data_IF_614376581937
#
_entry.id   IF_614376581937
#
_cell.length_a   1.000
_cell.length_b   1.000
_cell.length_c   1.000
_cell.angle_alpha   90.00
_cell.angle_beta   90.00
_cell.angle_gamma   90.00
#
_symmetry.space_group_name_H-M   'P 1'
#
loop_
_entity.id
_entity.type
_entity.pdbx_description
1 polymer ?
#
# COMPACT_ATOMS: atom_id res chain seq x y z
N UNK A 1 -23.32 58.19 35.45
CA UNK A 1 -23.73 56.54 35.60
C UNK A 1 -22.65 56.27 36.61
N UNK A 2 -22.68 55.20 37.35
CA UNK A 2 -22.11 54.64 38.53
C UNK A 2 -21.39 53.27 37.79
N UNK A 3 -20.42 53.17 37.91
CA UNK A 3 -19.53 51.75 37.52
C UNK A 3 -19.40 50.81 38.36
N UNK A 4 -19.61 51.13 39.69
CA UNK A 4 -19.00 50.17 40.87
C UNK A 4 -19.92 49.20 41.20
N UNK A 5 -20.71 48.29 40.32
CA UNK A 5 -21.63 47.27 40.79
C UNK A 5 -21.23 46.16 39.35
N UNK A 6 -20.16 46.03 38.49
CA UNK A 6 -19.33 44.76 37.62
C UNK A 6 -19.19 43.82 38.85
N UNK A 7 -19.54 42.32 38.79
CA UNK A 7 -19.21 40.95 38.70
C UNK A 7 -17.52 40.88 38.67
N UNK A 8 -16.83 40.30 39.31
CA UNK A 8 -15.38 39.83 38.63
C UNK A 8 -15.35 38.69 37.07
N UNK A 9 -16.56 38.32 37.02
CA UNK A 9 -17.20 37.65 36.03
C UNK A 9 -17.30 38.70 35.23
N UNK A 10 -18.23 39.30 34.94
CA UNK A 10 -18.60 40.46 34.53
C UNK A 10 -17.45 41.07 33.61
N UNK A 11 -16.53 41.79 34.59
CA UNK A 11 -15.35 42.36 34.06
C UNK A 11 -14.55 41.50 33.29
N UNK A 12 -14.12 40.24 33.85
CA UNK A 12 -12.99 39.06 32.48
C UNK A 12 -14.25 38.74 31.83
N UNK A 13 -15.78 38.72 31.10
CA UNK A 13 -16.05 38.92 29.92
C UNK A 13 -16.07 40.14 29.66
N UNK A 14 -15.85 41.57 30.13
CA UNK A 14 -15.86 42.60 29.53
C UNK A 14 -14.63 42.76 28.62
N UNK A 15 -13.39 42.02 29.60
CA UNK A 15 -12.35 42.08 28.93
C UNK A 15 -11.96 41.42 27.95
N UNK A 16 -12.90 40.31 27.99
CA UNK A 16 -12.38 39.40 26.82
C UNK A 16 -13.03 39.92 25.90
N UNK A 17 -14.33 39.89 25.60
CA UNK A 17 -15.39 40.77 24.67
C UNK A 17 -14.44 42.01 23.53
N UNK A 18 -13.71 43.07 25.06
CA UNK A 18 -13.19 43.88 24.27
C UNK A 18 -11.70 43.46 23.52
N UNK A 19 -11.25 42.59 23.66
CA UNK A 19 -10.14 42.01 23.40
C UNK A 19 -11.00 41.40 22.33
N UNK A 20 -11.59 40.48 21.98
CA UNK A 20 -11.93 39.81 21.10
C UNK A 20 -12.69 41.27 19.29
N UNK A 21 -12.99 42.38 20.09
CA UNK A 21 -13.57 43.79 19.17
C UNK A 21 -11.99 44.00 18.85
N UNK A 22 -11.18 44.15 19.87
CA UNK A 22 -9.76 44.51 18.95
C UNK A 22 -9.47 43.67 17.89
N UNK A 23 -8.95 42.28 18.01
CA UNK A 23 -8.89 41.65 17.24
C UNK A 23 -10.03 41.51 15.47
N UNK A 24 -11.03 41.70 16.11
CA UNK A 24 -12.36 41.95 14.78
C UNK A 24 -11.41 43.28 14.06
N UNK A 25 -11.16 44.34 14.74
CA UNK A 25 -10.82 45.81 13.91
C UNK A 25 -9.68 45.36 13.41
N UNK A 26 -8.58 44.42 14.08
CA UNK A 26 -7.31 44.15 13.75
C UNK A 26 -7.36 43.56 12.03
N UNK A 27 -8.75 42.22 11.43
CA UNK A 27 -9.10 41.55 11.00
C UNK A 27 -9.36 42.13 9.85
N UNK A 28 -10.22 43.47 10.05
CA UNK A 28 -10.92 44.60 9.19
C UNK A 28 -9.45 45.21 8.66
N UNK A 29 -9.01 46.06 9.49
CA UNK A 29 -8.17 46.57 9.21
C UNK A 29 -6.51 45.73 7.94
N UNK A 30 -7.01 44.58 7.81
CA UNK A 30 -6.27 43.77 6.70
C UNK A 30 -5.15 42.82 7.72
N UNK A 31 -5.07 42.38 9.14
CA UNK A 31 -4.38 41.63 9.81
C UNK A 31 -5.07 39.80 9.10
N UNK A 32 -4.35 39.93 7.91
CA UNK A 32 -4.61 38.07 7.78
C UNK A 32 -4.69 39.21 5.71
N UNK A 33 -5.19 39.86 5.30
CA UNK A 33 -5.49 40.36 4.23
C UNK A 33 -4.64 40.50 2.81
N UNK A 34 -3.44 40.42 3.92
CA UNK A 34 -1.89 40.57 2.80
C UNK A 34 -1.33 38.82 2.86
N UNK A 35 -2.52 38.17 2.40
CA UNK A 35 -2.03 36.99 1.32
C UNK A 35 -1.14 36.91 0.13
N UNK A 36 0.17 37.64 -0.48
CA UNK A 36 -0.06 38.49 -1.59
C UNK A 36 -0.55 37.80 -2.68
N UNK A 37 -1.06 39.30 -3.35
CA UNK A 37 -1.64 39.17 -4.46
C UNK A 37 -0.15 39.05 -5.13
N UNK A 38 0.14 38.46 -5.91
CA UNK A 38 1.54 38.24 -6.69
C UNK A 38 0.32 39.89 -7.64
N UNK A 39 1.43 40.31 -7.95
CA UNK A 39 1.50 41.90 -8.75
C UNK A 39 1.31 41.30 -10.15
N UNK A 40 -0.06 41.11 -10.80
CA UNK A 40 -0.01 40.67 -12.23
C UNK A 40 0.80 41.68 -12.51
N UNK A 41 1.91 41.22 -12.85
CA UNK A 41 3.22 41.58 -13.26
C UNK A 41 2.64 41.90 -14.53
N UNK A 42 2.45 43.13 -15.38
CA UNK A 42 2.23 43.06 -16.22
C UNK A 42 3.26 44.49 -17.13
N UNK A 43 4.38 44.51 -15.68
CA UNK A 43 5.65 45.55 -16.79
C UNK A 43 6.61 45.99 -15.40
N UNK A 44 6.91 44.79 -14.53
CA UNK A 44 8.31 45.08 -13.98
C UNK A 44 9.27 44.31 -15.22
N UNK A 45 10.30 44.98 -15.50
CA UNK A 45 11.29 44.14 -16.86
C UNK A 45 11.70 43.54 -15.19
N UNK A 46 11.69 42.15 -16.08
CA UNK A 46 12.01 41.15 -15.11
C UNK A 46 13.84 40.57 -14.99
N UNK A 47 13.90 41.10 -13.39
CA UNK A 47 15.26 40.24 -13.64
C UNK A 47 15.73 38.96 -13.96
N UNK A 48 16.25 39.05 -15.14
CA UNK A 48 16.53 38.13 -15.94
C UNK A 48 16.57 36.76 -15.34
N UNK A 49 15.38 35.80 -14.91
CA UNK A 49 14.70 34.59 -15.02
C UNK A 49 15.12 33.92 -16.40
N UNK A 50 15.72 32.68 -16.26
CA UNK A 50 15.57 31.98 -17.53
C UNK A 50 14.40 32.11 -18.19
N UNK A 51 14.58 32.69 -19.39
CA UNK A 51 13.34 32.59 -20.18
C UNK A 51 12.91 30.97 -19.89
N UNK A 52 11.41 30.91 -19.69
CA UNK A 52 11.29 29.72 -19.80
C UNK A 52 10.49 29.06 -21.04
N UNK A 53 11.02 28.03 -21.54
CA UNK A 53 10.90 27.28 -22.82
C UNK A 53 9.43 27.89 -23.10
N UNK A 54 9.83 27.92 -24.81
CA UNK A 54 8.28 28.20 -24.99
C UNK A 54 7.68 26.96 -25.01
N UNK A 55 6.55 27.28 -24.85
CA UNK A 55 4.95 26.22 -24.75
C UNK A 55 4.98 25.47 -25.88
N UNK A 56 5.48 23.83 -26.34
CA UNK A 56 4.95 24.30 -27.97
C UNK A 56 3.37 23.95 -27.84
N UNK A 57 3.23 24.38 -29.45
CA UNK A 57 2.13 24.57 -29.90
C UNK A 57 1.33 23.24 -29.31
N UNK A 58 0.11 23.36 -29.49
CA UNK A 58 -0.55 22.04 -29.16
C UNK A 58 -0.68 21.11 -30.17
N UNK A 59 -1.06 20.37 -30.21
CA UNK A 59 -1.28 19.10 -31.24
C UNK A 59 -2.60 19.43 -31.89
N UNK A 60 -2.80 18.87 -33.47
CA UNK A 60 -4.18 18.99 -33.85
C UNK A 60 -4.64 17.89 -33.25
N UNK A 61 -6.18 18.04 -33.18
CA UNK A 61 -6.92 17.13 -32.70
C UNK A 61 -6.74 15.18 -33.13
N UNK A 62 -6.28 15.36 -34.22
CA UNK A 62 -6.24 14.77 -35.43
C UNK A 62 -5.32 13.12 -34.52
N UNK A 63 -4.35 14.15 -33.96
CA UNK A 63 -3.31 12.94 -33.45
C UNK A 63 -4.01 12.31 -32.30
N UNK A 64 -4.56 12.74 -31.79
CA UNK A 64 -5.69 12.20 -30.38
C UNK A 64 -6.49 10.81 -30.92
N UNK A 65 -6.79 10.47 -32.30
CA UNK A 65 -7.57 9.55 -32.49
C UNK A 65 -7.15 8.60 -32.01
N UNK A 66 -5.93 7.97 -32.00
CA UNK A 66 -5.61 6.83 -31.41
C UNK A 66 -6.05 6.31 -29.68
N UNK A 67 -5.96 7.61 -28.95
CA UNK A 67 -6.35 7.35 -27.94
C UNK A 67 -8.04 7.13 -27.78
N UNK A 68 -8.71 7.64 -28.21
CA UNK A 68 -9.91 7.17 -28.37
C UNK A 68 -10.24 5.75 -28.85
N UNK A 69 -9.33 5.15 -29.93
CA UNK A 69 -9.52 4.02 -30.35
C UNK A 69 -9.14 2.66 -29.27
N UNK A 70 -8.45 3.43 -28.01
CA UNK A 70 -7.92 2.69 -26.96
C UNK A 70 -7.85 3.02 -26.07
N UNK A 71 -8.97 3.12 -25.37
CA UNK A 71 -9.15 3.72 -24.08
C UNK A 71 -8.55 3.63 -22.63
N UNK A 72 -7.73 3.99 -22.44
CA UNK A 72 -7.11 3.25 -20.68
C UNK A 72 -8.08 3.24 -19.81
N UNK A 73 -9.54 3.63 -20.21
CA UNK A 73 -10.52 2.78 -18.98
C UNK A 73 -11.01 1.85 -19.26
N UNK A 74 -11.57 1.05 -18.66
CA UNK A 74 -12.93 0.31 -19.10
C UNK A 74 -13.70 1.24 -19.61
N UNK A 75 -14.57 0.86 -20.59
CA UNK A 75 -15.72 1.58 -20.75
C UNK A 75 -16.94 1.85 -19.74
N UNK A 76 -16.78 1.41 -18.86
CA UNK A 76 -17.51 0.56 -17.72
C UNK A 76 -16.90 1.52 -16.04
N UNK A 77 -15.83 2.39 -16.60
CA UNK A 77 -15.28 2.69 -15.18
C UNK A 77 -14.84 1.96 -13.81
N UNK A 78 -15.37 0.53 -13.79
CA UNK A 78 -14.99 -0.16 -12.88
C UNK A 78 -14.08 -1.07 -12.66
N UNK A 79 -13.57 -1.06 -11.27
CA UNK A 79 -12.50 -2.15 -11.30
C UNK A 79 -12.76 -3.46 -11.55
N UNK A 80 -11.99 -3.99 -12.64
CA UNK A 80 -12.58 -5.18 -13.07
C UNK A 80 -11.15 -6.15 -12.39
N UNK A 81 -11.73 -7.75 -11.58
CA UNK A 81 -10.60 -7.89 -11.13
C UNK A 81 -9.31 -8.80 -12.06
N UNK A 82 -8.32 -8.40 -11.56
CA UNK A 82 -7.01 -8.70 -12.10
C UNK A 82 -6.27 -10.34 -11.61
N UNK A 83 -5.88 -11.04 -12.47
CA UNK A 83 -5.06 -12.22 -11.65
C UNK A 83 -3.89 -12.17 -12.34
N UNK A 84 -3.15 -11.79 -11.30
CA UNK A 84 -1.80 -11.86 -11.11
C UNK A 84 -1.23 -13.32 -11.34
N UNK A 85 -0.81 -14.02 -12.56
CA UNK A 85 -0.02 -15.59 -12.79
C UNK A 85 1.13 -15.32 -11.79
N UNK A 86 1.20 -16.36 -10.87
CA UNK A 86 2.55 -16.24 -10.11
C UNK A 86 4.09 -17.02 -11.19
N UNK A 87 3.92 -17.51 -12.08
CA UNK A 87 4.69 -18.23 -13.41
C UNK A 87 5.33 -16.80 -13.90
N UNK A 88 5.31 -15.83 -13.96
CA UNK A 88 5.80 -14.39 -14.11
C UNK A 88 6.86 -13.47 -13.61
N UNK A 89 7.38 -14.14 -12.16
CA UNK A 89 8.06 -14.04 -11.06
C UNK A 89 9.59 -14.18 -12.15
N UNK A 90 9.84 -13.45 -12.42
CA UNK A 90 11.32 -13.25 -13.13
C UNK A 90 12.17 -13.56 -12.47
N UNK A 91 13.20 -14.77 -12.91
CA UNK A 91 14.25 -14.64 -12.34
C UNK A 91 15.16 -15.16 -10.68
N UNK A 92 14.66 -16.06 -10.31
CA UNK A 92 16.44 -15.98 -9.09
C UNK A 92 17.51 -15.87 -9.61
N UNK A 93 18.24 -14.90 -8.85
CA UNK A 93 19.24 -14.49 -9.09
C UNK A 93 19.79 -15.02 -8.00
N UNK A 94 20.90 -15.54 -8.04
CA UNK A 94 22.15 -16.47 -6.55
C UNK A 94 22.07 -15.17 -5.61
N UNK A 95 22.14 -15.16 -4.52
CA UNK A 95 22.62 -14.40 -3.63
C UNK A 95 23.72 -13.36 -3.58
N UNK A 96 23.81 -12.20 -4.43
CA UNK A 96 24.42 -11.26 -4.56
C UNK A 96 23.56 -10.24 -4.04
N UNK A 97 24.70 -8.66 -4.24
CA UNK A 97 23.92 -7.45 -3.68
C UNK A 97 23.04 -7.29 -4.57
N UNK A 98 21.84 -7.47 -4.94
CA UNK A 98 20.90 -7.17 -6.04
C UNK A 98 19.85 -6.02 -5.07
N UNK A 99 20.41 -5.07 -4.96
CA UNK A 99 19.21 -3.72 -4.65
C UNK A 99 19.15 -2.75 -5.37
N UNK A 100 18.06 -2.42 -5.54
CA UNK A 100 17.70 -0.87 -6.18
C UNK A 100 17.28 -0.17 -5.40
N UNK A 101 18.01 1.10 -5.30
CA UNK A 101 18.23 2.38 -4.75
C UNK A 101 16.49 2.94 -4.93
N UNK A 102 15.71 3.27 -3.97
CA UNK A 102 14.29 3.46 -4.27
C UNK A 102 14.15 5.10 -3.75
N UNK A 103 14.78 5.53 -2.33
CA UNK A 103 14.96 6.76 -1.99
C UNK A 103 16.15 7.16 -1.49
N UNK A 104 16.11 8.47 -1.46
CA UNK A 104 17.39 8.89 -0.39
C UNK A 104 17.04 10.13 0.44
N UNK A 105 17.49 10.25 1.91
CA UNK A 105 17.13 11.04 2.71
C UNK A 105 18.25 11.79 3.55
N UNK A 106 18.44 12.82 2.75
CA UNK A 106 19.93 13.49 3.06
C UNK A 106 19.00 15.11 4.29
N UNK A 107 19.70 14.92 5.45
CA UNK A 107 19.71 15.85 6.64
C UNK A 107 20.91 16.74 6.81
N UNK A 108 20.99 18.09 7.49
CA UNK A 108 22.67 18.02 8.21
C UNK A 108 22.87 17.12 8.76
N UNK A 109 22.41 16.28 9.60
CA UNK A 109 22.75 15.46 10.81
C UNK A 109 22.30 13.94 10.79
N UNK A 110 21.67 13.55 9.53
CA UNK A 110 21.21 12.42 9.20
C UNK A 110 21.30 12.02 7.92
N UNK A 111 21.68 10.77 7.15
CA UNK A 111 21.34 10.45 5.74
C UNK A 111 20.89 8.86 6.02
N UNK A 112 20.38 8.63 5.55
CA UNK A 112 19.68 7.38 4.92
C UNK A 112 19.06 6.69 3.59
N UNK A 113 19.12 6.07 3.29
CA UNK A 113 18.98 5.14 1.70
C UNK A 113 17.77 4.46 2.00
N UNK A 114 16.99 4.26 1.24
CA UNK A 114 16.02 3.00 1.43
C UNK A 114 16.34 2.15 -0.35
N UNK A 115 16.37 1.24 0.68
CA UNK A 115 16.89 -0.03 -0.59
C UNK A 115 15.36 -0.92 -0.86
N UNK A 116 15.02 -1.56 -2.44
CA UNK A 116 14.19 -2.74 -2.51
C UNK A 116 15.28 -3.35 -3.01
N UNK A 117 14.91 -4.90 -2.67
CA UNK A 117 15.20 -6.13 -3.59
C UNK A 117 14.96 -6.20 -5.08
N UNK A 118 15.77 -6.52 -5.81
CA UNK A 118 15.36 -6.37 -7.54
C UNK A 118 14.01 -7.57 -7.72
N UNK A 119 14.04 -8.55 -7.28
CA UNK A 119 12.93 -9.54 -7.18
C UNK A 119 11.66 -8.77 -6.34
N UNK A 120 11.75 -7.70 -5.62
CA UNK A 120 10.57 -7.08 -5.06
C UNK A 120 10.44 -7.41 -3.91
N UNK A 121 9.30 -6.89 -3.17
CA UNK A 121 9.29 -7.22 -1.35
C UNK A 121 9.70 -6.12 -0.66
N UNK A 122 10.07 -5.95 0.56
CA UNK A 122 10.05 -5.11 1.86
C UNK A 122 10.63 -4.24 1.54
N UNK A 123 10.73 -2.86 1.52
CA UNK A 123 11.92 -1.84 1.31
C UNK A 123 13.04 -1.83 2.68
N UNK A 124 13.85 -1.70 2.29
CA UNK A 124 14.98 -2.00 3.37
C UNK A 124 15.48 -0.52 4.11
N UNK A 125 15.59 0.30 5.25
CA UNK A 125 15.83 1.34 5.14
C UNK A 125 17.21 1.37 6.42
N UNK A 126 18.67 1.91 5.53
CA UNK A 126 19.47 1.79 6.11
C UNK A 126 20.47 3.23 6.43
N UNK A 127 21.16 3.27 7.49
CA UNK A 127 21.97 4.78 7.70
C UNK A 127 23.52 4.46 7.22
N UNK A 128 23.59 5.74 7.35
CA UNK A 128 25.31 5.20 7.60
C UNK A 128 26.03 4.79 7.94
N UNK A 129 26.84 3.84 7.53
CA UNK A 129 27.58 2.73 8.57
C UNK A 129 26.83 1.75 8.95
N UNK A 130 25.79 1.57 8.38
CA UNK A 130 24.43 0.04 8.60
C UNK A 130 24.84 -0.53 7.36
N UNK A 131 24.75 -2.41 7.96
CA UNK A 131 24.58 -2.98 6.71
C UNK A 131 23.17 -3.85 6.22
N UNK A 132 22.23 -3.76 5.05
CA UNK A 132 21.48 -4.51 5.05
C UNK A 132 21.56 -6.18 5.60
N UNK A 133 20.66 -6.45 6.39
CA UNK A 133 20.17 -7.60 6.84
C UNK A 133 20.62 -8.99 5.62
N UNK A 134 20.19 -8.97 5.00
CA UNK A 134 20.32 -9.69 3.85
C UNK A 134 21.77 -9.85 3.12
N UNK A 135 22.73 -8.69 3.21
CA UNK A 135 23.55 -8.86 2.63
C UNK A 135 24.99 -8.40 3.99
N UNK A 136 24.98 -8.70 5.24
CA UNK A 136 25.89 -7.76 5.76
C UNK A 136 27.35 -7.70 5.87
N UNK A 137 27.79 -8.13 4.36
CA UNK A 137 28.72 -7.62 4.20
C UNK A 137 29.48 -6.59 3.30
N UNK A 138 28.24 -5.46 3.04
CA UNK A 138 27.96 -4.34 2.46
C UNK A 138 27.39 -3.21 3.67
N UNK A 139 28.51 -2.03 3.57
CA UNK A 139 28.21 -0.92 4.17
C UNK A 139 28.02 -0.25 3.99
N UNK A 140 26.29 0.55 4.28
CA UNK A 140 26.78 2.23 3.18
C UNK A 140 27.66 3.14 4.25
N UNK A 141 28.54 3.61 2.98
CA UNK A 141 29.68 4.35 3.21
C UNK A 141 29.23 5.48 2.93
N UNK A 142 28.33 5.86 1.83
CA UNK A 142 28.13 7.22 1.76
C UNK A 142 26.71 7.69 1.09
N UNK A 143 26.01 8.85 1.35
CA UNK A 143 24.70 8.62 0.55
C UNK A 143 24.58 10.30 0.06
N UNK A 144 25.10 10.62 -1.40
CA UNK A 144 24.68 11.61 -1.95
C UNK A 144 23.15 12.20 -2.47
N UNK A 145 23.38 13.18 -2.92
CA UNK A 145 21.70 13.66 -3.52
C UNK A 145 21.02 12.57 -4.24
N UNK A 146 21.55 11.58 -5.21
CA UNK A 146 21.14 10.91 -6.07
C UNK A 146 21.47 9.78 -6.10
N UNK A 147 22.84 9.22 -4.78
CA UNK A 147 22.96 8.01 -5.30
C UNK A 147 23.59 7.93 -3.85
N UNK A 148 24.21 6.66 -3.60
CA UNK A 148 25.25 6.22 -2.54
C UNK A 148 26.08 5.17 -2.77
N UNK A 149 26.81 5.38 -2.05
CA UNK A 149 28.13 4.35 -2.15
C UNK A 149 27.93 2.99 -0.89
N UNK A 150 28.33 1.94 -1.10
CA UNK A 150 28.22 0.84 -0.51
C UNK A 150 29.38 0.49 -0.09
N UNK A 151 30.20 -0.11 0.88
CA UNK A 151 31.50 -0.62 1.12
C UNK A 151 31.47 -1.97 1.35
N UNK A 152 31.37 -3.07 0.15
CA UNK A 152 31.94 -4.38 0.45
C UNK A 152 33.25 -4.66 0.59
N UNK A 153 33.15 -6.31 0.39
CA UNK A 153 33.99 -7.16 -0.07
C UNK A 153 34.82 -7.22 -1.09
N UNK A 154 33.92 -7.28 -2.36
CA UNK A 154 34.57 -6.51 -3.32
C UNK A 154 34.77 -5.90 -3.57
N UNK A 155 34.82 -4.71 -3.10
CA UNK A 155 35.13 -3.39 -3.14
C UNK A 155 33.90 -2.09 -3.13
N UNK A 156 34.44 -0.66 -3.32
CA UNK A 156 33.28 0.35 -3.06
C UNK A 156 32.09 0.12 -4.88
N UNK A 157 30.95 0.03 -4.24
CA UNK A 157 30.04 -0.24 -5.39
C UNK A 157 28.78 1.32 -5.09
N UNK A 158 28.72 1.92 -6.36
CA UNK A 158 27.53 2.74 -6.19
C UNK A 158 26.36 2.56 -7.09
N UNK A 159 25.67 2.53 -6.12
CA UNK A 159 23.86 2.53 -6.41
C UNK A 159 23.16 4.25 -6.59
N UNK A 160 22.70 3.90 -7.62
CA UNK A 160 22.07 5.49 -8.32
C UNK A 160 20.04 5.19 -8.18
N UNK A 161 19.95 6.07 -8.08
CA UNK A 161 18.54 6.69 -7.71
C UNK A 161 17.78 5.90 -8.62
N UNK A 162 16.99 5.10 -8.83
CA UNK A 162 16.09 4.46 -9.61
C UNK A 162 15.50 5.64 -10.67
N UNK A 163 16.10 6.23 -12.06
CA UNK A 163 15.33 6.98 -12.31
C UNK A 163 14.08 6.49 -13.33
N UNK A 164 12.38 7.03 -12.98
CA UNK A 164 11.24 6.18 -13.65
C UNK A 164 11.28 7.38 -15.23
N UNK A 165 11.97 6.84 -16.14
CA UNK A 165 12.04 7.68 -17.61
C UNK A 165 10.78 7.41 -18.38
N UNK A 166 9.78 6.89 -18.04
CA UNK A 166 8.79 6.65 -18.97
C UNK A 166 8.72 6.08 -19.88
N UNK A 167 10.15 5.40 -20.31
CA UNK A 167 10.26 4.71 -21.22
C UNK A 167 10.62 2.68 -20.40
N UNK A 168 9.69 2.57 -19.72
CA UNK A 168 9.55 1.43 -19.09
C UNK A 168 8.09 0.62 -19.35
N UNK A 169 7.99 -0.03 -20.07
CA UNK A 169 6.94 -0.98 -20.32
C UNK A 169 7.16 -2.37 -21.13
N UNK A 170 6.98 -3.51 -20.67
CA UNK A 170 6.96 -4.90 -21.42
C UNK A 170 6.40 -4.34 -23.00
N UNK A 171 6.48 -4.97 -24.13
CA UNK A 171 6.61 -4.29 -25.29
C UNK A 171 4.51 -5.19 -25.33
N UNK A 172 3.58 -4.69 -25.42
CA UNK A 172 2.82 -4.53 -25.16
C UNK A 172 2.36 -6.64 -25.28
N UNK A 173 1.92 -6.98 -24.75
CA UNK A 173 1.60 -8.42 -24.74
C UNK A 173 0.23 -8.47 -25.91
N UNK A 174 1.03 -9.21 -26.95
CA UNK A 174 -0.94 -8.83 -27.95
C UNK A 174 -1.90 -9.64 -27.66
N UNK A 175 -2.69 -8.74 -26.57
CA UNK A 175 -3.85 -9.53 -26.54
C UNK A 175 -4.89 -10.28 -28.07
N UNK A 176 -4.91 -11.22 -28.16
CA UNK A 176 -5.46 -11.75 -29.29
C UNK A 176 -7.17 -11.74 -29.18
N UNK A 177 -7.57 -10.89 -29.92
CA UNK A 177 -8.96 -10.63 -29.89
C UNK A 177 -9.92 -12.07 -29.85
N UNK A 178 -10.88 -12.46 -28.98
CA UNK A 178 -11.38 -13.63 -29.01
C UNK A 178 -11.96 -13.30 -30.45
N UNK A 179 -11.89 -14.54 -30.85
CA UNK A 179 -12.51 -15.53 -32.29
C UNK A 179 -13.76 -15.23 -31.87
N UNK A 180 -14.46 -14.77 -32.75
CA UNK A 180 -16.20 -14.80 -32.51
C UNK A 180 -16.59 -15.63 -33.63
N UNK A 181 -16.86 -16.57 -32.67
CA UNK A 181 -17.48 -17.67 -33.68
C UNK A 181 -19.24 -16.90 -34.40
N UNK A 182 -18.21 -17.17 -35.79
CA UNK A 182 -19.67 -16.90 -36.67
C UNK A 182 -20.93 -17.99 -36.37
N UNK A 183 -21.79 -17.36 -35.60
CA UNK A 183 -23.60 -18.12 -36.17
C UNK A 183 -24.23 -17.18 -37.19
N UNK A 184 -24.16 -16.82 -38.25
CA UNK A 184 -24.96 -15.56 -38.80
C UNK A 184 -26.86 -15.92 -38.49
N UNK A 185 -27.56 -14.80 -38.59
CA UNK A 185 -28.66 -14.68 -38.69
C UNK A 185 -28.80 -13.85 -39.30
N UNK A 186 -29.59 -13.13 -40.53
CA UNK A 186 -29.59 -11.89 -41.02
C UNK A 186 -30.88 -11.61 -40.38
N UNK A 187 -30.87 -10.62 -39.90
CA UNK A 187 -32.10 -9.66 -39.34
C UNK A 187 -32.08 -8.60 -40.35
N UNK A 188 -33.40 -8.27 -41.55
CA UNK A 188 -33.40 -6.85 -42.20
C UNK A 188 -33.69 -5.84 -41.24
N UNK A 189 -32.82 -4.96 -41.64
CA UNK A 189 -33.06 -3.29 -41.29
C UNK A 189 -34.67 -2.53 -42.14
N UNK A 190 -34.89 -2.52 -41.01
CA UNK A 190 -36.86 -1.77 -41.25
C UNK A 190 -36.59 -0.34 -40.55
N UNK A 191 -36.08 0.77 -41.07
CA UNK A 191 -36.52 2.05 -39.81
C UNK A 191 -37.95 1.79 -39.56
N UNK A 192 -38.39 2.10 -38.49
CA UNK A 192 -39.43 2.73 -37.83
C UNK A 192 -39.82 4.00 -37.05
N UNK A 193 -40.02 4.70 -36.78
CA UNK A 193 -40.26 6.05 -35.86
C UNK A 193 -40.85 5.84 -35.15
N UNK A 194 -40.86 6.20 -33.71
CA UNK A 194 -42.16 6.91 -32.78
C UNK A 194 -42.26 5.66 -31.84
N UNK A 195 -42.75 5.88 -30.40
CA UNK A 195 -42.86 7.32 -29.48
C UNK A 195 -42.41 7.11 -27.99
N UNK A 196 -42.08 7.63 -27.26
CA UNK A 196 -42.03 7.68 -26.12
C UNK A 196 -43.40 7.50 -25.05
N UNK A 197 -43.59 6.85 -24.06
CA UNK A 197 -44.71 6.63 -23.44
C UNK A 197 -44.40 7.41 -21.96
N UNK A 198 -45.43 8.12 -21.78
CA UNK A 198 -44.89 8.88 -20.00
C UNK A 198 -45.87 8.35 -19.18
N UNK A 199 -45.15 8.93 -17.95
CA UNK A 199 -45.56 7.88 -17.16
C UNK A 199 -46.76 8.15 -15.84
N UNK A 200 -47.10 6.61 -15.19
CA UNK A 200 -48.63 7.22 -14.50
C UNK A 200 -48.81 7.56 -13.35
N UNK A 201 -49.43 7.81 -12.25
CA UNK A 201 -49.72 8.64 -11.08
C UNK A 201 -49.55 7.53 -10.15
N UNK A 202 -49.38 8.21 -8.65
CA UNK A 202 -49.45 6.86 -7.19
C UNK A 202 -50.96 6.95 -6.98
N UNK A 203 -51.04 5.48 -6.19
CA UNK A 203 -52.16 5.74 -5.37
C UNK A 203 -51.40 5.13 -4.36
N UNK A 204 -51.96 4.98 -2.68
CA UNK A 204 -51.88 4.28 -1.87
C UNK A 204 -52.49 3.21 -1.10
N UNK A 205 -51.81 2.15 -0.96
CA UNK A 205 -52.42 1.00 0.26
C UNK A 205 -53.96 0.92 0.87
N UNK A 206 -54.08 -0.56 1.58
CA UNK A 206 -52.94 -1.49 2.56
C UNK A 206 -53.75 -2.87 2.31
N UNK A 207 -53.12 -3.82 3.00
CA UNK A 207 -53.71 -4.50 3.66
C UNK A 207 -52.98 -6.25 3.47
N UNK A 208 -52.29 -7.03 4.19
CA UNK A 208 -52.36 -8.41 4.88
C UNK A 208 -52.28 -9.34 4.24
N UNK A 209 -51.85 -10.51 4.50
CA UNK A 209 -51.61 -11.98 3.97
C UNK A 209 -50.28 -12.39 3.80
N UNK A 210 -49.85 -12.66 4.95
CA UNK A 210 -49.51 -14.08 5.77
C UNK A 210 -48.59 -14.66 4.65
N UNK A 211 -47.31 -15.70 5.39
CA UNK A 211 -46.57 -16.92 5.24
C UNK A 211 -45.88 -17.46 4.02
N UNK A 212 -44.45 -17.19 4.23
CA UNK A 212 -43.95 -17.49 3.33
C UNK A 212 -43.00 -19.48 4.19
N UNK A 213 -42.54 -19.91 3.97
CA UNK A 213 -42.12 -21.19 4.40
C UNK A 213 -41.45 -22.14 2.98
N UNK A 214 -40.16 -22.27 3.02
CA UNK A 214 -39.42 -23.58 2.87
C UNK A 214 -37.72 -22.92 2.76
N UNK A 215 -36.58 -22.34 3.86
CA UNK A 215 -36.30 -23.83 4.89
C UNK A 215 -35.44 -24.14 4.11
N UNK A 216 -34.02 -23.77 4.48
CA UNK A 216 -32.71 -24.15 4.73
C UNK A 216 -31.15 -23.40 4.84
N UNK A 217 -31.48 -22.77 5.75
CA UNK A 217 -29.97 -22.03 6.26
C UNK A 217 -29.42 -23.32 7.42
N UNK A 218 -28.11 -23.53 7.12
CA UNK A 218 -27.21 -23.94 8.00
C UNK A 218 -27.17 -23.74 10.03
N UNK A 219 -26.95 -24.52 10.65
CA UNK A 219 -27.38 -24.80 11.97
C UNK A 219 -26.40 -24.41 12.73
N UNK A 220 -26.14 -23.32 13.21
CA UNK A 220 -24.96 -23.00 14.42
C UNK A 220 -26.00 -22.24 15.47
N UNK A 221 -25.57 -23.13 16.75
CA UNK A 221 -26.27 -22.41 17.55
C UNK A 221 -25.75 -21.23 18.50
N UNK A 222 -26.75 -20.29 18.44
CA UNK A 222 -26.55 -18.79 19.56
C UNK A 222 -28.09 -19.82 21.12
N UNK A 223 -27.12 -20.09 21.88
CA UNK A 223 -28.04 -19.58 23.08
C UNK A 223 -27.98 -18.33 23.40
N UNK A 224 -29.00 -17.26 23.73
CA UNK A 224 -28.73 -16.35 24.67
C UNK A 224 -29.41 -16.31 26.00
N UNK A 225 -28.81 -15.68 26.81
CA UNK A 225 -29.42 -15.22 28.28
C UNK A 225 -29.60 -16.85 28.84
N UNK A 226 -28.71 -16.29 30.28
CA UNK A 226 -28.71 -15.53 32.07
C UNK A 226 -27.54 -15.54 32.26
N UNK A 227 -27.64 -14.02 33.48
CA UNK A 227 -26.38 -13.88 34.46
C UNK A 227 -26.07 -15.25 34.84
N UNK A 228 -24.94 -15.15 35.03
CA UNK A 228 -24.00 -15.78 36.81
C UNK A 228 -23.45 -16.86 35.95
N UNK A 229 -22.51 -17.07 35.01
CA UNK A 229 -21.07 -18.04 35.51
C UNK A 229 -20.01 -17.78 34.75
N UNK A 230 -19.15 -16.77 34.91
CA UNK A 230 -18.37 -16.78 33.90
C UNK A 230 -17.01 -17.22 33.80
N UNK A 231 -17.02 -18.49 34.84
CA UNK A 231 -15.94 -19.31 35.43
C UNK A 231 -15.85 -20.85 34.39
N UNK A 232 -16.83 -21.96 34.22
CA UNK A 232 -17.31 -22.94 33.65
C UNK A 232 -16.64 -23.25 32.42
N UNK A 233 -16.72 -22.33 31.33
CA UNK A 233 -16.50 -22.15 30.02
C UNK A 233 -15.03 -22.01 29.92
N UNK A 234 -13.96 -21.35 30.84
CA UNK A 234 -12.38 -21.02 30.37
C UNK A 234 -11.69 -22.46 31.36
N UNK A 235 -12.85 -23.36 31.83
CA UNK A 235 -12.16 -24.49 32.63
C UNK A 235 -12.30 -25.51 31.82
N UNK A 236 -13.26 -25.97 30.76
CA UNK A 236 -13.24 -26.89 29.40
C UNK A 236 -11.80 -27.06 28.76
N UNK A 237 -12.10 -25.23 28.55
CA UNK A 237 -10.48 -25.09 27.31
C UNK A 237 -9.28 -24.99 28.26
N UNK A 238 -9.12 -24.82 29.00
CA UNK A 238 -8.15 -25.27 29.75
C UNK A 238 -7.55 -26.76 30.20
N UNK A 239 -7.79 -27.77 30.25
CA UNK A 239 -8.26 -29.15 30.28
C UNK A 239 -7.76 -29.39 28.92
N UNK A 240 -8.35 -28.81 28.02
CA UNK A 240 -8.30 -29.49 26.41
C UNK A 240 -6.87 -29.19 26.07
N UNK A 241 -6.27 -27.72 26.35
CA UNK A 241 -4.94 -26.86 26.48
C UNK A 241 -3.97 -28.42 27.11
N UNK A 242 -4.29 -28.26 28.51
CA UNK A 242 -3.26 -29.26 29.23
C UNK A 242 -2.77 -30.24 28.55
N UNK A 243 -4.22 -31.44 28.24
CA UNK A 243 -3.78 -32.25 27.80
C UNK A 243 -3.13 -32.73 26.08
N UNK A 244 -3.17 -31.23 25.72
CA UNK A 244 -2.24 -31.45 24.25
C UNK A 244 -1.39 -30.91 24.66
N UNK A 245 -0.59 -30.18 25.83
CA UNK A 245 0.67 -30.45 26.23
C UNK A 245 1.54 -31.43 26.72
N UNK A 246 0.81 -32.45 27.59
CA UNK A 246 1.21 -33.91 27.68
C UNK A 246 1.21 -35.12 26.39
N UNK A 247 0.73 -34.02 25.53
CA UNK A 247 0.48 -35.12 24.07
C UNK A 247 2.02 -34.46 23.68
N UNK A 248 2.62 -33.21 23.68
CA UNK A 248 3.42 -32.99 23.00
C UNK A 248 5.10 -33.24 24.02
N UNK A 249 4.51 -33.43 25.13
CA UNK A 249 5.56 -33.52 25.82
C UNK A 249 5.48 -35.44 25.69
N UNK A 250 4.92 -35.84 25.80
CA UNK A 250 5.17 -37.63 25.14
C UNK A 250 5.60 -38.06 24.02
N UNK A 251 5.43 -36.85 22.86
CA UNK A 251 6.00 -37.33 21.28
C UNK A 251 7.56 -36.74 21.26
N UNK A 252 7.50 -35.69 22.49
CA UNK A 252 9.66 -35.26 22.42
C UNK A 252 10.38 -36.23 23.30
N UNK A 253 9.46 -36.95 24.16
CA UNK A 253 9.99 -37.61 25.23
C UNK A 253 10.41 -38.84 24.09
N UNK A 254 9.47 -39.77 23.06
CA UNK A 254 10.08 -40.57 22.40
C UNK A 254 11.10 -40.28 21.06
N UNK A 255 10.57 -39.10 20.56
CA UNK A 255 11.77 -38.41 19.99
C UNK A 255 13.36 -38.49 20.37
N UNK A 256 13.19 -38.06 21.59
CA UNK A 256 15.08 -37.71 22.33
C UNK A 256 15.33 -39.29 22.71
N UNK A 257 14.61 -40.28 23.09
CA UNK A 257 15.28 -41.93 22.89
C UNK A 257 15.50 -41.86 21.57
N UNK A 258 14.95 -41.94 20.68
CA UNK A 258 15.27 -42.24 19.88
C UNK A 258 16.77 -41.98 18.92
N UNK A 259 16.82 -40.38 19.53
CA UNK A 259 17.99 -39.23 18.92
C UNK A 259 19.76 -40.27 19.92
N UNK A 260 19.23 -40.38 21.01
CA UNK A 260 20.56 -41.15 21.77
C UNK A 260 20.25 -42.59 21.38
N UNK A 261 19.52 -43.29 20.87
CA UNK A 261 20.07 -44.52 20.38
C UNK A 261 20.95 -44.15 18.94
N UNK A 262 20.32 -43.15 17.99
CA UNK A 262 21.06 -42.87 16.81
C UNK A 262 22.93 -42.56 17.29
N UNK A 263 22.95 -41.99 18.06
CA UNK A 263 24.50 -41.08 18.64
C UNK A 263 25.11 -42.25 19.68
N UNK A 264 24.69 -43.21 20.11
CA UNK A 264 25.28 -44.31 20.53
C UNK A 264 25.79 -45.22 19.57
N UNK A 265 24.85 -45.12 18.04
CA UNK A 265 25.27 -45.94 17.23
C UNK A 265 26.88 -45.43 16.12
N UNK A 266 26.59 -43.89 16.22
CA UNK A 266 27.48 -43.04 16.11
C UNK A 266 28.78 -43.12 17.13
N UNK A 267 28.87 -43.31 17.96
CA UNK A 267 30.16 -43.45 18.70
C UNK A 267 30.52 -44.81 18.98
N UNK A 268 29.88 -46.07 18.54
CA UNK A 268 30.29 -47.16 18.31
C UNK A 268 30.90 -47.48 17.31
N UNK A 269 30.82 -46.58 15.63
CA UNK A 269 31.12 -46.70 14.48
C UNK A 269 32.71 -46.02 14.63
N UNK A 270 33.70 -46.59 14.90
CA UNK A 270 35.38 -46.60 15.16
C UNK A 270 35.61 -45.90 12.83
N UNK A 271 36.36 -44.54 12.75
CA UNK A 271 36.62 -43.83 11.95
C UNK A 271 37.11 -44.77 10.99
N UNK A 272 37.37 -45.15 9.50
CA UNK A 272 37.99 -46.16 9.39
C UNK A 272 39.35 -45.42 9.09
N UNK A 273 40.14 -45.96 10.04
CA UNK A 273 41.82 -45.58 9.68
C UNK A 273 42.19 -46.15 8.37
N UNK A 274 42.77 -45.01 7.76
CA UNK A 274 43.96 -44.54 6.34
C UNK A 274 44.99 -45.75 6.17
N UNK A 275 45.07 -46.49 5.25
CA UNK A 275 46.14 -47.72 5.11
C UNK A 275 47.28 -46.94 4.51
N UNK A 276 48.55 -46.69 5.43
CA UNK A 276 49.68 -46.33 5.47
C UNK A 276 50.52 -46.50 3.91
N UNK A 277 50.89 -45.48 3.67
CA UNK A 277 52.02 -45.77 2.58
C UNK A 277 53.75 -46.05 2.97
N UNK A 278 54.09 -47.16 2.85
CA UNK A 278 55.43 -47.95 3.03
C UNK A 278 56.56 -47.06 2.03
N UNK A 279 57.12 -47.00 3.00
CA UNK A 279 58.85 -46.87 2.07
C UNK A 279 59.25 -48.50 1.52
#
# INVERSE_FOLDING_TARGET
MRVDRFNPRTWLLGAVAAWALAFLLLTLAGLGGRIGQREDDGSDPAAAGQALPAVPAQPPLSQYGEIASRPLFSADRRPHPFFIDPQDEGGEGAPGFDFVLTSVLRTPDFAMAILQPSGGGESIRLRVGEAPQATPGWVLGSVEARSVVFNGPEGPRTLELRVFDGTGGQPPTPMAPPVAQDRGVPVPLHARRMPVPAPPPPQDTPQSGDAGRAQARNRGPSGSGEAAAGGAAVEGAAGAAEAQVEAIRRRIEERRARLRQEQQQQQRQPSPSNPAQDP
#
